data_IF_728352610688
#
_entry.id   IF_728352610688
#
_cell.length_a   1.000
_cell.length_b   1.000
_cell.length_c   1.000
_cell.angle_alpha   90.00
_cell.angle_beta   90.00
_cell.angle_gamma   90.00
#
_symmetry.space_group_name_H-M   'P 1'
#
loop_
_entity.id
_entity.type
_entity.pdbx_description
1 polymer ?
#
# COMPACT_ATOMS: atom_id res chain seq x y z
N UNK A 1 12.64 14.13 -10.00
CA UNK A 1 11.15 14.10 -9.80
C UNK A 1 10.80 13.31 -9.08
N UNK A 2 10.46 13.28 -8.00
CA UNK A 2 9.84 12.06 -7.11
C UNK A 2 9.33 11.08 -7.62
N UNK A 3 10.01 10.03 -7.69
CA UNK A 3 9.38 8.67 -8.19
C UNK A 3 8.43 8.32 -7.51
N UNK A 4 7.26 7.68 -8.09
CA UNK A 4 6.40 6.99 -7.12
C UNK A 4 6.18 5.85 -7.66
N UNK A 5 5.89 4.24 -6.84
CA UNK A 5 5.75 3.19 -6.87
C UNK A 5 4.45 2.79 -6.21
N UNK A 6 3.37 2.04 -6.72
CA UNK A 6 2.59 1.41 -5.57
C UNK A 6 2.80 -0.15 -5.73
N UNK A 7 2.64 -0.34 -4.40
CA UNK A 7 3.13 -1.55 -4.09
C UNK A 7 2.53 -1.88 -2.64
N UNK A 8 2.21 -3.08 -2.33
CA UNK A 8 1.46 -3.77 -1.60
C UNK A 8 2.14 -4.19 -0.38
N UNK A 9 2.18 -3.61 0.96
CA UNK A 9 2.59 -4.14 2.42
C UNK A 9 2.09 -5.07 2.96
N UNK A 10 2.28 -6.32 3.57
CA UNK A 10 1.67 -7.10 4.47
C UNK A 10 1.02 -6.30 5.52
N UNK A 11 -0.05 -6.91 5.78
CA UNK A 11 -0.83 -6.33 7.22
C UNK A 11 -1.60 -4.45 7.18
N UNK A 12 -0.48 -4.05 6.33
CA UNK A 12 -0.69 -2.03 5.26
C UNK A 12 -2.32 -2.19 4.40
N UNK A 13 -1.81 -3.01 3.70
CA UNK A 13 -2.70 -2.86 1.97
C UNK A 13 -2.10 -2.61 0.88
N UNK A 14 -2.23 -1.66 -0.10
CA UNK A 14 -2.21 -1.28 -1.24
C UNK A 14 -1.38 0.43 -0.55
N UNK A 15 -0.30 0.75 -1.09
CA UNK A 15 0.47 2.13 -0.44
C UNK A 15 1.09 2.06 -1.98
N UNK A 16 1.28 3.68 -1.80
CA UNK A 16 2.53 4.22 -2.69
C UNK A 16 3.47 5.08 -2.35
N UNK A 17 4.96 4.27 -2.29
CA UNK A 17 5.86 4.73 -1.86
C UNK A 17 6.31 5.80 -3.01
N UNK A 18 6.88 6.57 -2.30
CA UNK A 18 6.92 8.39 -2.96
C UNK A 18 8.80 8.43 -2.91
N UNK A 19 9.66 8.27 -3.27
CA UNK A 19 10.76 8.39 -3.51
C UNK A 19 10.96 9.86 -3.65
N UNK A 20 12.38 10.69 -2.80
CA UNK A 20 12.06 11.95 -2.81
C UNK A 20 13.28 12.19 -3.11
N UNK A 21 14.31 13.12 -3.51
CA UNK A 21 15.13 13.18 -4.36
C UNK A 21 16.27 13.71 -2.71
N UNK A 22 17.56 13.22 -2.89
CA UNK A 22 18.31 13.08 -1.60
C UNK A 22 18.86 15.20 -1.66
N UNK A 23 18.64 15.88 -0.65
CA UNK A 23 19.16 17.37 -0.33
C UNK A 23 20.25 17.76 -0.61
N UNK A 24 21.16 17.16 -1.01
CA UNK A 24 22.64 17.47 -1.01
C UNK A 24 23.14 18.43 -1.88
N UNK A 25 22.28 18.74 -2.89
CA UNK A 25 22.62 19.56 -4.02
C UNK A 25 22.07 21.03 -3.86
N UNK A 26 23.28 21.72 -3.96
CA UNK A 26 23.16 23.34 -3.69
C UNK A 26 22.92 23.84 -5.34
N UNK A 27 22.12 24.75 -5.31
CA UNK A 27 21.71 26.11 -6.43
C UNK A 27 20.11 25.66 -7.01
N UNK A 28 19.70 26.35 -8.01
CA UNK A 28 18.55 26.55 -8.58
C UNK A 28 17.95 24.88 -8.60
N UNK A 29 18.77 24.35 -8.86
CA UNK A 29 17.95 22.85 -8.82
C UNK A 29 17.98 22.06 -7.53
N UNK A 30 18.26 22.97 -6.80
CA UNK A 30 17.85 22.15 -5.13
C UNK A 30 16.41 22.83 -5.04
N UNK A 31 16.29 23.85 -4.91
CA UNK A 31 14.84 24.86 -4.89
C UNK A 31 13.77 24.15 -5.26
N UNK A 32 14.25 23.90 -6.84
CA UNK A 32 13.23 22.60 -7.19
C UNK A 32 12.82 21.86 -6.86
N UNK A 33 13.99 20.88 -6.45
CA UNK A 33 13.70 19.52 -5.77
C UNK A 33 13.27 19.78 -4.38
N UNK A 34 13.26 20.80 -3.59
CA UNK A 34 12.77 21.03 -2.13
C UNK A 34 11.41 21.42 -2.42
N UNK A 35 10.48 22.35 -3.23
CA UNK A 35 9.16 22.75 -3.87
C UNK A 35 8.68 21.41 -4.17
N UNK A 36 9.45 20.42 -5.09
CA UNK A 36 8.59 18.91 -5.54
C UNK A 36 8.47 18.07 -4.17
N UNK A 37 9.40 17.98 -3.75
CA UNK A 37 8.98 17.36 -2.29
C UNK A 37 8.38 17.60 -0.95
N UNK A 38 8.10 19.16 -0.81
CA UNK A 38 7.37 20.07 -0.51
C UNK A 38 5.69 19.56 -1.12
N UNK A 39 5.10 19.13 -2.49
CA UNK A 39 4.41 18.66 -2.96
C UNK A 39 3.99 17.55 -2.51
N UNK A 40 5.31 16.63 -2.51
CA UNK A 40 4.67 15.16 -2.19
C UNK A 40 4.75 15.08 -0.79
N UNK A 41 4.68 16.23 -0.08
CA UNK A 41 4.45 15.89 1.49
C UNK A 41 2.91 16.00 1.73
N UNK A 42 2.36 16.98 1.05
CA UNK A 42 0.86 17.22 0.82
C UNK A 42 -0.16 16.30 0.70
N UNK A 43 0.46 14.77 0.07
CA UNK A 43 -0.24 13.46 -0.19
C UNK A 43 0.12 12.38 0.81
N UNK A 44 1.26 12.62 1.68
CA UNK A 44 2.23 11.68 2.32
C UNK A 44 1.23 11.72 3.58
N UNK A 45 0.80 10.26 3.87
CA UNK A 45 0.23 9.72 5.29
C UNK A 45 1.03 9.95 6.59
N UNK A 46 2.42 8.90 5.96
CA UNK A 46 3.37 8.82 7.00
C UNK A 46 4.66 8.81 5.99
N UNK A 47 6.07 9.15 7.08
CA UNK A 47 7.16 9.51 6.57
C UNK A 47 7.80 9.33 6.97
N UNK A 48 8.78 8.48 5.82
CA UNK A 48 9.82 7.64 6.66
C UNK A 48 11.44 8.23 6.44
N UNK A 49 12.12 8.92 7.05
CA UNK A 49 13.43 9.88 7.39
C UNK A 49 15.03 8.99 7.73
N UNK A 50 15.13 8.89 6.49
CA UNK A 50 16.68 8.10 6.94
C UNK A 50 17.39 9.03 6.75
N UNK A 51 18.33 8.72 7.83
CA UNK A 51 19.76 8.49 8.37
C UNK A 51 20.97 8.03 7.74
N UNK A 52 21.63 8.46 7.51
CA UNK A 52 23.18 8.21 7.57
C UNK A 52 24.04 8.56 8.08
N UNK A 53 24.49 9.77 8.29
CA UNK A 53 25.50 10.53 8.90
C UNK A 53 25.07 11.36 9.99
N UNK A 54 26.19 11.66 10.32
CA UNK A 54 25.98 12.38 11.73
C UNK A 54 26.01 14.02 11.70
N UNK A 55 26.15 14.87 10.19
CA UNK A 55 25.39 16.06 10.15
C UNK A 55 23.71 16.07 9.94
N UNK A 56 22.89 16.05 10.68
CA UNK A 56 21.70 16.03 10.78
C UNK A 56 20.66 17.47 10.37
N UNK A 57 21.13 18.68 10.14
CA UNK A 57 20.66 19.31 9.74
C UNK A 57 19.49 19.79 9.20
N UNK A 58 19.80 18.66 8.02
CA UNK A 58 18.43 19.00 7.15
C UNK A 58 17.48 17.77 7.58
N UNK A 59 17.73 16.79 8.13
CA UNK A 59 17.09 16.13 8.97
C UNK A 59 15.84 16.59 9.84
N UNK A 60 17.05 17.49 10.54
CA UNK A 60 15.65 18.15 11.65
C UNK A 60 15.52 19.23 11.00
N UNK A 61 15.12 19.93 10.07
CA UNK A 61 14.57 20.70 9.49
C UNK A 61 13.25 20.24 8.64
N UNK A 62 13.66 19.00 8.09
CA UNK A 62 12.41 18.55 7.46
C UNK A 62 11.50 16.91 8.51
N UNK A 63 12.52 17.18 9.80
CA UNK A 63 11.62 16.17 11.19
C UNK A 63 10.54 17.48 11.45
N UNK A 64 10.83 19.04 11.87
CA UNK A 64 10.22 19.77 12.05
C UNK A 64 9.35 20.18 11.18
N UNK A 65 9.10 19.81 9.78
CA UNK A 65 8.41 20.37 8.64
C UNK A 65 6.87 19.58 9.00
N UNK A 66 7.26 18.13 8.89
CA UNK A 66 7.30 17.16 9.15
C UNK A 66 5.78 17.02 10.09
N UNK A 67 6.31 17.34 11.50
CA UNK A 67 5.43 17.67 12.32
C UNK A 67 4.50 18.59 12.49
N UNK A 68 4.94 19.55 11.93
CA UNK A 68 3.92 20.72 11.78
C UNK A 68 3.10 21.11 11.15
N UNK A 69 3.12 19.45 9.98
CA UNK A 69 1.67 19.37 9.12
C UNK A 69 1.13 18.45 9.63
N UNK A 70 1.69 17.92 11.27
CA UNK A 70 0.64 16.60 11.42
C UNK A 70 1.34 15.28 11.09
N UNK A 71 1.86 15.12 10.15
CA UNK A 71 2.38 13.87 9.47
C UNK A 71 3.55 12.94 10.25
N UNK A 72 2.91 11.53 10.61
CA UNK A 72 3.61 10.85 11.83
C UNK A 72 5.11 10.76 10.66
N UNK A 73 6.26 10.40 11.50
CA UNK A 73 7.15 10.14 11.30
C UNK A 73 8.15 9.13 11.54
N UNK A 74 8.42 8.27 10.66
CA UNK A 74 9.19 7.17 11.15
C UNK A 74 11.05 7.44 10.86
N UNK A 75 11.50 7.35 12.23
CA UNK A 75 13.25 7.79 12.14
C UNK A 75 13.54 6.43 12.12
N UNK A 76 14.63 6.31 10.91
CA UNK A 76 15.30 5.40 10.61
C UNK A 76 17.26 5.46 10.36
N UNK A 77 17.75 4.82 10.73
CA UNK A 77 19.58 4.91 10.45
C UNK A 77 19.86 3.69 9.40
N UNK A 78 19.53 4.30 8.67
CA UNK A 78 20.37 3.23 7.63
C UNK A 78 21.86 2.62 7.35
N UNK A 79 22.30 1.77 6.71
CA UNK A 79 23.84 0.95 7.34
C UNK A 79 23.93 0.94 8.31
N UNK A 80 23.20 0.74 9.41
CA UNK A 80 23.09 -0.08 11.35
C UNK A 80 24.29 -0.60 10.71
N UNK A 81 24.15 -1.62 9.86
CA UNK A 81 25.55 -3.17 9.75
C UNK A 81 26.91 -2.20 9.98
N UNK A 82 27.02 -0.89 9.61
CA UNK A 82 28.43 -0.61 9.69
C UNK A 82 28.45 1.20 10.23
N UNK A 83 27.05 1.36 10.65
CA UNK A 83 27.12 2.43 11.03
C UNK A 83 26.28 2.95 12.50
N UNK A 84 26.21 1.75 13.11
CA UNK A 84 25.27 1.84 14.75
C UNK A 84 25.65 2.45 15.87
N UNK A 85 26.97 3.15 15.53
CA UNK A 85 27.57 4.14 16.59
C UNK A 85 27.05 5.45 16.79
N UNK A 86 26.33 6.28 15.51
CA UNK A 86 25.57 7.09 15.21
C UNK A 86 23.99 6.98 16.10
N UNK A 87 23.80 5.77 16.32
CA UNK A 87 22.10 5.66 16.56
C UNK A 87 22.10 6.74 18.02
N UNK A 88 22.73 6.89 18.82
CA UNK A 88 22.41 7.53 20.17
C UNK A 88 22.71 8.79 19.52
N UNK A 89 23.40 9.57 19.01
CA UNK A 89 23.61 11.29 18.52
C UNK A 89 22.19 11.41 17.88
N UNK A 90 21.89 10.48 16.91
CA UNK A 90 20.25 11.05 16.29
C UNK A 90 18.67 10.71 17.00
N UNK A 91 19.54 10.22 18.05
CA UNK A 91 18.05 10.19 19.44
C UNK A 91 18.36 11.65 20.32
N UNK A 92 19.36 12.24 20.44
CA UNK A 92 19.93 13.90 20.69
C UNK A 92 19.37 14.48 20.11
N UNK A 93 19.73 14.87 19.26
CA UNK A 93 19.29 16.06 18.05
C UNK A 93 17.87 15.66 17.75
N UNK A 94 17.64 14.50 16.99
CA UNK A 94 16.35 14.35 16.74
C UNK A 94 15.41 14.23 18.13
N UNK A 95 15.48 13.88 18.48
CA UNK A 95 14.69 13.80 20.22
C UNK A 95 13.94 12.13 20.27
N UNK A 96 13.96 11.53 18.64
CA UNK A 96 13.58 9.66 19.09
C UNK A 96 14.20 8.98 18.33
N UNK A 97 14.49 7.92 19.42
CA UNK A 97 15.39 6.48 19.02
C UNK A 97 14.85 6.38 17.52
N UNK A 98 16.21 6.20 16.63
CA UNK A 98 15.47 5.70 14.87
C UNK A 98 15.87 4.19 15.61
N UNK A 99 15.15 3.66 14.31
CA UNK A 99 15.14 2.15 13.71
C UNK A 99 16.54 1.46 12.94
N UNK A 100 16.63 0.86 13.27
CA UNK A 100 17.85 0.73 13.17
C UNK A 100 17.91 -0.82 11.58
N UNK A 101 18.25 -0.03 10.55
CA UNK A 101 18.52 -0.67 9.06
C UNK A 101 19.31 -1.01 8.42
N UNK A 102 19.34 -1.91 7.49
CA UNK A 102 20.07 -2.01 6.63
C UNK A 102 19.70 -2.29 5.16
N UNK A 103 19.35 -1.86 4.17
CA UNK A 103 18.83 -1.70 2.78
C UNK A 103 19.85 -2.80 2.21
N UNK A 104 21.03 -3.06 2.55
CA UNK A 104 22.46 -4.00 2.12
C UNK A 104 21.96 -5.14 2.26
N UNK A 105 21.90 -5.46 3.73
CA UNK A 105 21.73 -6.70 4.58
C UNK A 105 20.00 -7.09 4.82
N UNK A 106 19.25 -6.21 4.19
CA UNK A 106 17.72 -6.31 4.02
C UNK A 106 16.81 -6.62 5.44
N UNK A 107 18.17 -6.00 6.75
CA UNK A 107 17.96 -6.03 7.99
C UNK A 107 16.75 -4.94 8.39
N UNK A 108 15.86 -5.08 10.01
CA UNK A 108 14.97 -3.96 10.11
C UNK A 108 14.06 -3.88 8.70
N UNK A 109 13.83 -4.29 8.21
CA UNK A 109 12.50 -4.12 7.47
C UNK A 109 11.26 -4.71 7.89
N UNK A 110 11.32 -5.68 8.82
CA UNK A 110 9.60 -5.87 9.45
C UNK A 110 9.84 -4.80 10.67
N UNK A 111 10.75 -4.25 11.02
CA UNK A 111 10.50 -3.08 11.98
C UNK A 111 9.75 -2.05 11.35
N UNK A 112 10.58 -1.45 10.46
CA UNK A 112 9.78 -0.44 9.87
C UNK A 112 8.05 -0.82 9.55
N UNK A 113 8.01 -1.86 8.99
CA UNK A 113 6.48 -2.63 8.83
C UNK A 113 5.26 -2.36 10.04
N UNK A 114 6.13 -2.91 10.87
CA UNK A 114 5.75 -2.31 12.13
C UNK A 114 5.04 -1.38 12.47
N UNK A 115 6.58 -0.44 12.22
CA UNK A 115 6.64 0.72 12.82
C UNK A 115 5.18 2.07 12.07
N UNK A 116 5.05 1.51 10.96
CA UNK A 116 4.06 1.77 9.52
C UNK A 116 2.74 1.61 10.24
N UNK A 117 2.40 0.00 11.33
CA UNK A 117 1.07 -0.36 11.53
C UNK A 117 0.85 0.60 12.56
N UNK A 118 2.05 0.95 13.23
CA UNK A 118 1.47 1.38 14.55
C UNK A 118 1.16 3.08 14.29
N UNK A 119 2.02 3.43 13.55
CA UNK A 119 1.68 4.57 13.35
C UNK A 119 0.09 5.19 12.07
N UNK A 120 -0.08 4.11 11.44
CA UNK A 120 -1.85 4.52 10.86
C UNK A 120 -2.64 5.13 11.85
N UNK A 121 -3.42 5.80 11.03
CA UNK A 121 -4.57 6.09 12.13
C UNK A 121 -4.96 5.06 12.36
N UNK A 122 -6.20 5.52 13.90
CA UNK A 122 -7.28 4.10 14.22
C UNK A 122 -8.05 3.88 13.20
N UNK A 123 -8.40 5.37 12.52
CA UNK A 123 -9.45 5.35 10.63
C UNK A 123 -9.28 4.79 10.05
N UNK A 124 -8.03 4.00 9.98
CA UNK A 124 -7.17 3.84 8.72
C UNK A 124 -8.28 2.34 7.90
N UNK A 125 -9.51 1.83 8.26
CA UNK A 125 -10.00 1.42 7.24
C UNK A 125 -9.75 1.32 5.93
N UNK A 126 -9.31 0.28 5.50
CA UNK A 126 -9.45 0.29 4.15
C UNK A 126 -10.91 0.48 3.09
N UNK A 127 -10.90 1.49 2.58
CA UNK A 127 -12.45 1.68 1.99
C UNK A 127 -12.79 0.06 1.48
N UNK A 128 -13.96 -0.38 2.27
CA UNK A 128 -14.52 -1.37 1.48
C UNK A 128 -14.85 -1.32 0.45
N UNK A 129 -14.29 -2.92 -0.25
CA UNK A 129 -14.81 -2.61 -1.77
C UNK A 129 -15.85 -2.93 -2.17
N UNK A 130 -16.76 -3.50 -1.22
CA UNK A 130 -18.24 -4.15 -1.48
C UNK A 130 -18.91 -3.23 -0.47
N UNK A 131 -18.57 -2.62 0.09
CA UNK A 131 -19.68 -1.83 1.73
C UNK A 131 -20.47 -2.44 1.82
N UNK A 132 -21.79 -1.87 2.00
CA UNK A 132 -22.90 -2.37 2.42
C UNK A 132 -23.75 -3.44 1.54
N UNK A 133 -23.40 -4.02 0.51
CA UNK A 133 -23.60 -4.58 -0.91
C UNK A 133 -23.47 -6.15 -0.55
N UNK A 134 -23.08 -6.49 0.53
CA UNK A 134 -22.94 -8.00 0.60
C UNK A 134 -22.92 -8.57 2.30
N UNK A 135 -23.37 -9.76 2.78
CA UNK A 135 -23.29 -9.93 4.00
C UNK A 135 -22.57 -11.31 4.10
N UNK A 136 -22.93 -11.28 5.38
CA UNK A 136 -22.90 -12.93 6.00
C UNK A 136 -23.56 -14.09 5.11
N UNK A 137 -23.27 -15.26 4.67
CA UNK A 137 -23.62 -16.27 3.82
C UNK A 137 -24.16 -16.12 2.23
N UNK A 138 -24.33 -14.54 1.85
CA UNK A 138 -24.25 -13.89 0.52
C UNK A 138 -23.72 -14.71 -0.20
N UNK A 139 -24.00 -15.38 -1.53
CA UNK A 139 -23.52 -15.90 -2.21
C UNK A 139 -22.86 -15.29 -3.29
N UNK A 140 -21.44 -14.93 -4.00
CA UNK A 140 -21.29 -13.78 -4.89
C UNK A 140 -20.31 -14.63 -5.50
N UNK A 141 -20.70 -14.61 -6.88
CA UNK A 141 -19.89 -15.25 -8.39
C UNK A 141 -18.45 -13.71 -8.68
N UNK A 142 -17.27 -14.28 -8.04
CA UNK A 142 -16.00 -14.05 -8.73
C UNK A 142 -15.63 -14.11 -10.14
N UNK A 143 -16.19 -13.01 -11.45
CA UNK A 143 -15.64 -13.39 -12.57
C UNK A 143 -14.43 -12.52 -12.70
N UNK A 144 -13.04 -13.71 -12.93
CA UNK A 144 -11.70 -13.13 -12.94
C UNK A 144 -10.99 -13.21 -14.34
N UNK A 145 -10.78 -12.24 -14.75
CA UNK A 145 -9.93 -12.11 -16.16
C UNK A 145 -9.09 -12.86 -16.17
N UNK A 146 -8.20 -13.52 -16.85
CA UNK A 146 -6.66 -13.97 -16.70
C UNK A 146 -5.86 -12.33 -17.50
N UNK A 147 -5.61 -11.70 -16.31
CA UNK A 147 -4.48 -10.93 -16.66
C UNK A 147 -3.08 -11.65 -16.95
N UNK A 148 -3.12 -11.35 -18.71
CA UNK A 148 -1.40 -11.58 -19.68
C UNK A 148 -0.42 -10.99 -18.38
N UNK A 149 -0.35 -9.55 -17.98
CA UNK A 149 0.61 -8.92 -17.47
C UNK A 149 0.95 -9.54 -15.77
N UNK A 150 0.19 -10.08 -15.32
CA UNK A 150 0.01 -10.85 -14.22
C UNK A 150 1.31 -11.73 -13.90
N UNK A 151 1.66 -11.95 -12.93
CA UNK A 151 2.95 -13.11 -13.38
C UNK A 151 2.49 -14.36 -13.20
N UNK A 152 3.20 -15.14 -14.02
CA UNK A 152 1.80 -16.73 -13.40
C UNK A 152 1.87 -17.19 -12.38
N UNK A 153 0.80 -17.52 -11.97
CA UNK A 153 0.28 -18.26 -10.56
C UNK A 153 0.02 -17.23 -9.55
N UNK A 154 -0.09 -15.56 -10.01
CA UNK A 154 -0.36 -15.01 -9.30
C UNK A 154 -2.06 -14.03 -9.38
N UNK A 155 -2.72 -13.67 -8.62
CA UNK A 155 -3.98 -13.56 -8.94
C UNK A 155 -3.58 -11.35 -8.89
N UNK A 156 -4.01 -11.00 -9.31
CA UNK A 156 -3.63 -9.07 -8.91
C UNK A 156 -4.47 -8.96 -7.90
N UNK A 157 -3.53 -7.81 -7.55
CA UNK A 157 -4.37 -6.84 -6.26
C UNK A 157 -5.46 -7.12 -5.77
N UNK A 158 -6.39 -5.88 -6.68
CA UNK A 158 -7.37 -6.01 -6.52
C UNK A 158 -8.47 -7.45 -5.96
N UNK A 159 -8.11 -8.46 -7.37
CA UNK A 159 -8.60 -9.40 -7.00
C UNK A 159 -8.36 -10.65 -5.61
N UNK A 160 -7.41 -10.15 -5.12
CA UNK A 160 -6.90 -10.94 -3.81
C UNK A 160 -7.70 -9.92 -2.93
N UNK A 161 -7.84 -8.69 -2.77
CA UNK A 161 -8.26 -7.71 -1.95
C UNK A 161 -9.80 -8.22 -1.84
N UNK A 162 -10.74 -7.76 -2.90
CA UNK A 162 -11.71 -8.33 -2.90
C UNK A 162 -12.25 -9.91 -2.17
N UNK A 163 -11.58 -10.66 -2.65
CA UNK A 163 -11.80 -12.31 -1.99
C UNK A 163 -11.38 -11.85 -0.56
N UNK A 164 -10.65 -11.69 0.02
CA UNK A 164 -10.16 -11.45 1.20
C UNK A 164 -11.54 -10.55 2.64
N UNK A 165 -11.80 -9.68 1.29
CA UNK A 165 -12.78 -8.88 2.27
C UNK A 165 -14.01 -9.41 2.14
N UNK A 166 -14.53 -10.65 1.31
CA UNK A 166 -15.55 -11.32 1.16
C UNK A 166 -15.41 -12.45 2.11
N UNK A 167 -14.43 -13.06 2.07
CA UNK A 167 -13.99 -14.08 3.56
C UNK A 167 -13.97 -12.94 4.91
N UNK A 168 -13.37 -12.04 5.04
CA UNK A 168 -13.67 -11.34 6.01
C UNK A 168 -14.69 -11.34 6.54
N UNK A 169 -16.05 -11.10 5.73
CA UNK A 169 -17.62 -10.40 5.86
C UNK A 169 -18.36 -11.98 5.60
N UNK A 170 -17.81 -13.24 5.56
CA UNK A 170 -18.42 -14.70 5.85
C UNK A 170 -18.97 -15.01 4.44
N UNK A 171 -18.88 -14.50 3.43
CA UNK A 171 -19.44 -14.50 2.18
C UNK A 171 -18.97 -16.19 1.66
N UNK A 172 -20.43 -16.62 1.12
CA UNK A 172 -19.49 -17.58 0.29
C UNK A 172 -19.14 -17.42 -1.53
N UNK A 173 -18.11 -17.90 -1.42
CA UNK A 173 -17.30 -17.38 -3.26
C UNK A 173 -17.31 -18.69 -3.60
N UNK A 174 -17.65 -17.81 -5.30
CA UNK A 174 -17.42 -19.38 -6.43
C UNK A 174 -16.26 -17.75 -7.49
N UNK A 175 -15.41 -18.28 -7.60
CA UNK A 175 -14.37 -17.95 -9.02
C UNK A 175 -14.34 -18.90 -9.81
N UNK A 176 -14.50 -17.75 -11.12
CA UNK A 176 -14.14 -17.91 -12.32
C UNK A 176 -13.37 -17.33 -13.08
N UNK A 177 -13.21 -18.01 -14.31
CA UNK A 177 -12.99 -16.88 -15.71
C UNK A 177 -13.80 -16.93 -16.43
N UNK A 178 -13.71 -15.73 -17.04
CA UNK A 178 -15.02 -15.16 -17.84
C UNK A 178 -15.38 -16.33 -19.42
N UNK A 179 -14.79 -16.76 -19.89
CA UNK A 179 -15.10 -18.12 -20.86
C UNK A 179 -15.90 -19.18 -19.65
N UNK A 180 -15.13 -19.45 -18.98
CA UNK A 180 -16.30 -20.16 -17.49
C UNK A 180 -17.66 -19.74 -17.09
N UNK A 181 -18.14 -18.96 -17.44
CA UNK A 181 -18.88 -18.34 -16.88
C UNK A 181 -20.57 -19.21 -16.86
N UNK A 182 -20.78 -19.34 -18.08
CA UNK A 182 -22.13 -20.10 -18.34
C UNK A 182 -21.98 -21.73 -17.29
N UNK A 183 -20.94 -22.29 -17.30
CA UNK A 183 -20.73 -23.39 -17.08
C UNK A 183 -20.67 -23.71 -15.56
N UNK A 184 -20.43 -22.34 -14.34
CA UNK A 184 -20.13 -22.02 -13.19
C UNK A 184 -21.53 -21.73 -12.79
N UNK A 185 -22.50 -20.79 -13.51
CA UNK A 185 -23.56 -20.48 -13.35
C UNK A 185 -24.52 -21.95 -13.20
N UNK A 186 -24.38 -22.68 -14.18
CA UNK A 186 -25.20 -24.40 -14.09
C UNK A 186 -24.55 -25.23 -12.77
N UNK A 187 -23.21 -24.88 -12.32
CA UNK A 187 -23.17 -25.84 -10.97
C UNK A 187 -23.34 -25.41 -9.53
N UNK A 188 -24.02 -24.19 -9.70
CA UNK A 188 -24.56 -23.60 -8.86
C UNK A 188 -25.97 -24.13 -8.23
N UNK A 189 -26.03 -24.37 -7.03
CA UNK A 189 -27.32 -25.11 -6.69
C UNK A 189 -28.52 -23.58 -6.69
N UNK A 190 -28.22 -22.39 -6.52
CA UNK A 190 -28.79 -21.18 -6.08
C UNK A 190 -27.57 -20.37 -7.32
N UNK A 191 -29.02 -18.68 -7.77
CA UNK A 191 -27.91 -17.89 -8.24
C UNK A 191 -27.86 -17.15 -7.30
N UNK A 192 -26.34 -16.52 -7.57
CA UNK A 192 -25.16 -15.59 -6.80
C UNK A 192 -25.93 -14.63 -6.75
N UNK A 193 -25.91 -13.89 -5.21
CA UNK A 193 -26.64 -12.52 -5.23
C UNK A 193 -25.92 -11.66 -5.98
N UNK A 194 -24.94 -11.67 -5.88
CA UNK A 194 -23.96 -10.63 -6.53
C UNK A 194 -22.71 -11.41 -7.39
N UNK A 195 -22.93 -10.51 -8.68
CA UNK A 195 -21.37 -10.51 -9.38
C UNK A 195 -20.76 -9.56 -9.40
N UNK A 196 -19.29 -9.97 -9.72
CA UNK A 196 -18.50 -8.87 -9.29
C UNK A 196 -17.13 -9.13 -10.18
N UNK A 197 -16.89 -8.00 -11.14
CA UNK A 197 -16.01 -8.43 -12.06
C UNK A 197 -15.09 -7.44 -12.40
N UNK A 198 -13.96 -7.26 -12.75
CA UNK A 198 -13.20 -6.09 -13.45
C UNK A 198 -13.74 -5.47 -14.37
N UNK A 199 -13.50 -3.96 -14.31
CA UNK A 199 -14.08 -2.81 -15.23
C UNK A 199 -13.87 -2.85 -16.63
N UNK A 200 -12.85 -4.07 -16.92
CA UNK A 200 -12.26 -4.71 -18.12
C UNK A 200 -13.04 -5.32 -19.03
N UNK A 201 -13.96 -6.54 -18.38
CA UNK A 201 -14.97 -7.12 -18.29
C UNK A 201 -16.29 -7.37 -18.39
N UNK A 202 -16.54 -5.76 -17.96
CA UNK A 202 -17.42 -5.62 -17.43
C UNK A 202 -18.97 -5.47 -19.01
N UNK A 203 -18.07 -5.51 -19.96
CA UNK A 203 -19.49 -5.46 -21.65
C UNK A 203 -19.51 -6.85 -21.87
N UNK A 204 -18.33 -7.82 -21.56
CA UNK A 204 -18.56 -9.34 -21.84
C UNK A 204 -19.32 -9.93 -20.68
N UNK A 205 -19.78 -9.44 -19.82
CA UNK A 205 -20.25 -10.01 -18.78
C UNK A 205 -21.74 -10.10 -18.87
N UNK A 206 -22.10 -8.75 -19.36
CA UNK A 206 -23.43 -8.29 -19.51
C UNK A 206 -24.34 -8.82 -20.36
N UNK A 207 -23.22 -9.10 -22.03
CA UNK A 207 -24.39 -10.08 -23.00
C UNK A 207 -24.59 -11.23 -22.71
N UNK A 208 -23.96 -12.27 -21.81
CA UNK A 208 -24.27 -13.63 -21.21
C UNK A 208 -25.21 -13.96 -20.09
N UNK A 209 -25.95 -12.53 -19.63
CA UNK A 209 -26.73 -13.21 -18.54
C UNK A 209 -27.96 -13.20 -19.09
N UNK A 210 -28.55 -14.76 -18.49
CA UNK A 210 -30.03 -14.93 -19.43
C UNK A 210 -30.90 -13.65 -18.64
N UNK A 211 -32.00 -13.10 -19.27
CA UNK A 211 -33.18 -12.43 -19.44
C UNK A 211 -34.08 -13.05 -18.64
N UNK A 212 -33.87 -12.34 -17.28
CA UNK A 212 -34.85 -12.47 -16.14
C UNK A 212 -34.05 -12.84 -14.55
N UNK A 213 -32.83 -12.24 -14.70
CA UNK A 213 -32.38 -12.09 -12.71
C UNK A 213 -32.29 -10.56 -12.68
#
# INVERSE_FOLDING_TARGET
DPVSKAMEIHGIGPCVIIDTPGFDDEGTLGEMRIERTLKAIERTDIALLLCEETNLQVEAAWMQQLKAKNIPVILTLNKADIRKDISSLIEQELGEKPLLVSAKEKQGMEDIRLAILEKLPQDFEQPSITGDLVGENDLVLLVMPQDIQAPKGRLILPQVQTMRELLDKKCLIMSCTTDKLPQTLQALARPPKHHITDSQVLQTGYERQPAGS
#
